data_IF_566069279260
#
_entry.id   IF_566069279260
#
_cell.length_a   1.000
_cell.length_b   1.000
_cell.length_c   1.000
_cell.angle_alpha   90.00
_cell.angle_beta   90.00
_cell.angle_gamma   90.00
#
_symmetry.space_group_name_H-M   'P 1'
#
loop_
_entity.id
_entity.type
_entity.pdbx_description
1 polymer ?
#
# COMPACT_ATOMS: atom_id res chain seq x y z
N UNK A 1 -35.66 -14.22 -8.76
CA UNK A 1 -34.89 -14.05 -7.29
C UNK A 1 -33.38 -14.83 -7.85
N UNK A 2 -32.60 -13.64 -8.83
CA UNK A 2 -31.00 -14.13 -8.91
C UNK A 2 -30.66 -14.21 -7.38
N UNK A 3 -29.62 -15.22 -7.53
CA UNK A 3 -28.68 -15.11 -6.26
C UNK A 3 -27.78 -14.10 -5.90
N UNK A 4 -27.96 -13.26 -5.07
CA UNK A 4 -27.53 -11.85 -4.84
C UNK A 4 -25.89 -13.07 -4.32
N UNK A 5 -24.88 -12.35 -4.73
CA UNK A 5 -23.00 -12.56 -5.05
C UNK A 5 -23.11 -13.00 -3.31
N UNK A 6 -22.92 -14.17 -2.83
CA UNK A 6 -22.61 -14.07 -1.27
C UNK A 6 -21.37 -13.14 -1.29
N UNK A 7 -20.18 -13.64 -1.80
CA UNK A 7 -18.86 -13.10 -2.08
C UNK A 7 -18.84 -11.84 -1.92
N UNK A 8 -19.46 -10.83 -2.65
CA UNK A 8 -19.19 -9.22 -2.76
C UNK A 8 -19.62 -8.76 -1.57
N UNK A 9 -20.99 -9.03 -0.88
CA UNK A 9 -21.14 -8.78 0.46
C UNK A 9 -20.24 -8.62 1.08
N UNK A 10 -19.45 -9.60 1.29
CA UNK A 10 -18.68 -10.24 2.46
C UNK A 10 -17.04 -9.18 2.48
N UNK A 11 -16.55 -9.84 1.00
CA UNK A 11 -15.39 -8.54 0.82
C UNK A 11 -15.91 -7.22 0.88
N UNK A 12 -16.94 -6.54 0.86
CA UNK A 12 -17.53 -4.88 1.36
C UNK A 12 -17.56 -5.34 3.08
N UNK A 13 -17.66 -6.08 3.50
CA UNK A 13 -17.89 -5.86 5.22
C UNK A 13 -16.39 -6.03 5.40
N UNK A 14 -15.59 -6.93 5.26
CA UNK A 14 -13.92 -7.14 5.70
C UNK A 14 -13.55 -5.58 5.20
N UNK A 15 -13.63 -4.92 4.39
CA UNK A 15 -13.17 -3.75 3.67
C UNK A 15 -13.82 -2.78 5.03
N UNK A 16 -15.02 -2.65 5.06
CA UNK A 16 -15.59 -1.39 5.73
C UNK A 16 -15.13 -2.04 7.21
N UNK A 17 -14.88 -3.17 7.82
CA UNK A 17 -14.35 -3.73 9.46
C UNK A 17 -12.63 -3.23 9.48
N UNK A 18 -12.02 -2.75 8.37
CA UNK A 18 -10.70 -2.44 8.05
C UNK A 18 -10.46 -1.24 8.06
N UNK A 19 -11.45 -0.53 7.45
CA UNK A 19 -11.58 1.28 7.53
C UNK A 19 -11.87 1.08 8.88
N UNK A 20 -12.77 1.12 9.56
CA UNK A 20 -13.27 1.21 10.78
C UNK A 20 -12.09 1.21 11.77
N UNK A 21 -11.23 -0.02 12.19
CA UNK A 21 -10.58 -0.68 12.68
C UNK A 21 -9.31 0.88 12.43
N UNK A 22 -8.73 1.15 11.47
CA UNK A 22 -7.34 1.88 10.67
C UNK A 22 -8.09 3.24 11.41
N UNK A 23 -9.46 3.45 11.33
CA UNK A 23 -9.83 4.73 11.74
C UNK A 23 -9.82 5.32 13.30
N UNK A 24 -10.45 3.69 14.03
CA UNK A 24 -9.76 4.31 15.63
C UNK A 24 -8.43 3.62 15.81
N UNK A 25 -7.76 2.93 15.48
CA UNK A 25 -6.52 3.12 15.76
C UNK A 25 -5.66 4.68 15.50
N UNK A 26 -5.90 5.22 14.42
CA UNK A 26 -5.82 6.69 14.25
C UNK A 26 -6.31 7.50 15.01
N UNK A 27 -7.25 7.61 15.67
CA UNK A 27 -8.31 8.05 16.66
C UNK A 27 -7.52 8.27 18.09
N UNK A 28 -7.40 6.80 18.29
CA UNK A 28 -6.56 6.20 20.08
C UNK A 28 -5.50 6.93 20.10
N UNK A 29 -4.37 6.63 18.73
CA UNK A 29 -2.84 6.68 19.00
C UNK A 29 -2.33 7.70 18.44
N UNK A 30 -3.02 8.97 17.33
CA UNK A 30 -2.56 10.30 16.84
C UNK A 30 -3.95 11.52 17.42
N UNK A 31 -4.85 10.95 17.86
CA UNK A 31 -6.05 11.75 18.61
C UNK A 31 -6.44 12.20 17.44
N UNK A 32 -6.69 11.67 16.08
CA UNK A 32 -7.15 12.34 15.32
C UNK A 32 -7.79 10.92 14.46
N UNK A 33 -9.45 11.27 14.42
CA UNK A 33 -9.75 9.83 13.18
C UNK A 33 -10.03 10.78 11.65
N UNK A 34 -9.53 10.48 10.58
CA UNK A 34 -10.21 10.96 9.12
C UNK A 34 -10.44 10.08 8.41
N UNK A 35 -11.74 9.47 7.80
CA UNK A 35 -12.00 8.08 7.00
C UNK A 35 -10.99 8.57 5.65
N UNK A 36 -11.44 9.70 5.10
CA UNK A 36 -10.11 9.39 4.14
C UNK A 36 -8.79 9.26 4.05
N UNK A 37 -8.18 9.48 5.53
CA UNK A 37 -6.81 8.97 5.62
C UNK A 37 -6.80 7.39 5.65
N UNK A 38 -7.78 6.72 6.54
CA UNK A 38 -7.58 5.50 6.57
C UNK A 38 -7.65 4.77 5.18
N UNK A 39 -8.83 4.88 4.48
CA UNK A 39 -9.02 4.86 3.38
C UNK A 39 -7.82 4.51 2.19
N UNK A 40 -6.91 5.83 2.17
CA UNK A 40 -5.93 5.80 1.71
C UNK A 40 -4.79 4.90 2.38
N UNK A 41 -4.30 4.57 3.27
CA UNK A 41 -3.59 3.57 4.36
C UNK A 41 -4.11 2.48 3.92
N UNK A 42 -5.00 1.38 3.96
CA UNK A 42 -5.25 0.54 3.27
C UNK A 42 -4.62 0.63 2.04
N UNK A 43 -5.36 1.81 1.25
CA UNK A 43 -5.10 1.58 0.02
C UNK A 43 -3.07 1.35 -0.48
N UNK A 44 -2.47 1.89 0.12
CA UNK A 44 -1.04 2.07 0.28
C UNK A 44 -0.85 0.50 1.00
N UNK A 45 -0.96 0.51 2.13
CA UNK A 45 -0.70 -0.90 2.52
C UNK A 45 -0.58 -2.37 1.60
N UNK A 46 -1.90 -2.29 0.69
CA UNK A 46 -2.74 -3.27 -0.07
C UNK A 46 -1.68 -3.59 -0.97
N UNK A 47 -0.66 -2.78 -1.66
CA UNK A 47 0.19 -2.46 -2.56
C UNK A 47 1.28 -2.64 -2.16
N UNK A 48 1.57 -2.80 -0.60
CA UNK A 48 2.93 -2.91 -0.45
C UNK A 48 3.69 -4.33 0.06
N UNK A 49 3.93 -5.12 -0.12
CA UNK A 49 4.73 -6.43 0.92
C UNK A 49 5.05 -6.67 1.64
N UNK A 50 6.32 -5.10 2.11
CA UNK A 50 7.27 -5.04 3.01
C UNK A 50 6.89 -3.64 4.13
N UNK A 51 7.21 -3.63 5.26
CA UNK A 51 7.11 -2.90 6.20
C UNK A 51 8.37 -1.06 5.20
N UNK A 52 9.09 -1.61 4.98
CA UNK A 52 9.87 -0.70 4.18
C UNK A 52 9.29 0.11 3.20
N UNK A 53 8.67 -0.40 2.18
CA UNK A 53 8.02 -0.17 1.13
C UNK A 53 6.89 0.66 1.30
N UNK A 54 6.10 0.21 2.43
CA UNK A 54 4.93 1.11 3.20
C UNK A 54 5.21 2.29 3.47
N UNK A 55 6.51 2.33 4.35
CA UNK A 55 7.20 3.67 5.21
C UNK A 55 7.41 4.40 4.10
N UNK A 56 7.83 3.56 2.78
CA UNK A 56 8.36 5.05 1.82
C UNK A 56 7.48 5.50 1.03
N UNK A 57 6.27 4.83 0.73
CA UNK A 57 5.14 5.34 0.33
C UNK A 57 4.15 6.46 1.40
N UNK A 58 4.48 6.19 2.39
CA UNK A 58 3.64 6.96 3.56
C UNK A 58 4.62 8.22 3.79
N UNK A 59 5.77 8.30 3.11
CA UNK A 59 6.69 9.26 3.18
C UNK A 59 6.38 9.98 2.36
N UNK A 60 6.00 9.73 0.97
CA UNK A 60 5.90 10.14 -0.38
C UNK A 60 4.83 10.66 -0.35
N UNK A 61 3.33 10.03 -0.24
CA UNK A 61 2.38 10.88 -0.57
C UNK A 61 1.52 10.93 0.72
N UNK A 62 2.16 10.97 2.18
CA UNK A 62 1.22 10.89 2.91
C UNK A 62 2.04 11.26 4.31
N UNK A 63 0.98 11.35 5.71
CA UNK A 63 1.54 11.92 6.63
C UNK A 63 2.65 11.01 7.23
N UNK A 64 3.71 12.03 8.26
CA UNK A 64 4.85 10.93 8.78
C UNK A 64 4.37 10.30 9.86
N UNK A 65 4.54 9.24 9.86
CA UNK A 65 4.17 7.93 11.04
C UNK A 65 4.93 7.73 12.01
N UNK A 66 4.82 7.65 13.25
CA UNK A 66 5.75 6.57 13.99
C UNK A 66 6.50 5.06 13.60
N UNK A 67 7.64 4.45 13.54
CA UNK A 67 7.61 3.43 12.74
C UNK A 67 6.60 2.05 13.20
N UNK A 68 6.94 2.37 14.72
CA UNK A 68 5.80 1.21 15.05
C UNK A 68 4.22 0.97 14.82
N UNK A 69 3.81 2.20 14.27
CA UNK A 69 2.85 2.57 13.73
C UNK A 69 2.47 2.06 11.86
N UNK A 70 3.62 2.61 11.29
CA UNK A 70 3.98 2.11 9.92
C UNK A 70 3.37 0.51 10.12
N UNK A 71 4.14 -0.28 10.99
CA UNK A 71 4.01 -1.59 11.02
C UNK A 71 2.91 -2.18 11.30
N UNK A 72 2.41 -1.92 12.72
CA UNK A 72 1.18 -1.92 12.88
C UNK A 72 0.02 -2.02 12.02
N UNK A 73 -0.03 -0.96 11.13
CA UNK A 73 -0.79 -0.91 10.07
C UNK A 73 -0.96 -1.59 9.09
N UNK A 74 0.51 -2.18 8.36
CA UNK A 74 0.57 -3.45 7.11
C UNK A 74 -0.04 -4.58 7.87
N UNK A 75 0.69 -4.83 9.09
CA UNK A 75 0.52 -6.35 9.50
C UNK A 75 -1.47 -6.65 9.35
N UNK A 76 -1.44 -4.97 10.52
CA UNK A 76 -3.39 -5.43 10.68
C UNK A 76 -4.32 -5.46 8.72
N UNK A 77 -3.51 -4.78 8.16
CA UNK A 77 -4.03 -4.52 6.72
C UNK A 77 -4.05 -5.91 6.01
N UNK A 78 -2.99 -6.54 5.95
CA UNK A 78 -2.22 -7.88 5.46
C UNK A 78 -3.13 -9.27 6.12
N UNK A 79 -3.58 -8.97 7.19
CA UNK A 79 -4.07 -10.20 8.22
C UNK A 79 -5.75 -10.00 7.97
N UNK A 80 -6.20 -8.87 7.69
CA UNK A 80 -8.04 -8.55 7.19
C UNK A 80 -8.00 -8.68 5.61
N UNK A 81 -6.73 -8.08 4.39
CA UNK A 81 -6.93 -8.38 3.25
C UNK A 81 -5.46 -8.47 2.64
N UNK A 82 -5.31 -9.71 2.28
CA UNK A 82 -4.21 -10.41 1.44
C UNK A 82 -3.57 -9.08 0.76
N UNK A 83 -2.44 -8.87 0.50
CA UNK A 83 -1.24 -8.06 -0.37
C UNK A 83 -1.83 -8.65 -1.84
N UNK A 84 -2.14 -7.42 -2.32
CA UNK A 84 -2.60 -7.70 -3.50
C UNK A 84 -1.98 -8.34 -4.57
N UNK A 85 -1.63 -9.45 -5.14
CA UNK A 85 -0.55 -9.89 -5.92
C UNK A 85 -0.52 -8.88 -6.68
N UNK A 86 0.92 -8.52 -7.20
CA UNK A 86 1.39 -7.14 -7.94
C UNK A 86 1.26 -7.58 -9.37
N UNK A 87 0.66 -7.34 -10.05
CA UNK A 87 0.59 -7.06 -11.70
C UNK A 87 1.83 -6.38 -12.29
N UNK A 88 2.58 -7.39 -12.61
CA UNK A 88 4.20 -7.14 -13.20
C UNK A 88 4.11 -5.94 -14.02
N UNK A 89 4.45 -4.73 -13.84
CA UNK A 89 4.51 -3.68 -14.27
C UNK A 89 6.37 -3.64 -14.57
N UNK A 90 6.46 -4.33 -16.04
CA UNK A 90 7.53 -4.12 -16.77
C UNK A 90 8.72 -2.53 -16.35
N UNK A 91 9.58 -3.62 -15.11
CA UNK A 91 10.83 -2.46 -14.88
C UNK A 91 11.85 -2.04 -16.29
N UNK A 92 11.47 -1.17 -16.84
CA UNK A 92 11.91 -0.63 -17.79
C UNK A 92 13.36 0.02 -17.53
N UNK A 93 13.94 -0.60 -16.79
CA UNK A 93 15.52 -0.23 -16.41
C UNK A 93 16.21 0.65 -18.20
N UNK A 94 16.00 1.63 -17.78
CA UNK A 94 16.82 2.40 -19.08
C UNK A 94 18.79 2.95 -18.12
N UNK A 95 19.34 1.42 -18.34
CA UNK A 95 20.61 1.62 -19.16
C UNK A 95 21.05 2.58 -20.03
N UNK A 96 21.29 3.81 -20.05
CA UNK A 96 21.81 4.31 -21.27
C UNK A 96 23.21 4.45 -21.22
N UNK A 97 23.52 3.49 -22.08
CA UNK A 97 25.11 2.67 -22.52
C UNK A 97 25.39 3.69 -23.81
N UNK A 98 27.18 4.21 -23.30
CA UNK A 98 27.87 4.02 -24.65
C UNK A 98 28.03 5.53 -25.46
N UNK A 99 29.23 6.56 -24.31
CA UNK A 99 29.80 7.85 -25.01
C UNK A 99 30.19 6.94 -26.33
N UNK A 100 30.72 7.59 -27.42
CA UNK A 100 30.88 7.64 -28.72
C UNK A 100 32.94 7.67 -28.88
N UNK A 101 33.31 6.56 -29.46
CA UNK A 101 34.59 6.76 -30.82
C UNK A 101 35.89 7.30 -30.12
N UNK A 102 37.12 5.75 -29.85
CA UNK A 102 38.04 6.62 -30.79
C UNK A 102 38.48 5.47 -31.73
N UNK A 103 38.26 5.50 -33.14
CA UNK A 103 39.18 4.34 -34.34
C UNK A 103 40.21 4.83 -35.02
N UNK A 104 41.35 4.07 -33.89
CA UNK A 104 42.77 4.10 -34.59
C UNK A 104 43.41 2.93 -34.84
N UNK A 105 44.04 2.85 -35.84
CA UNK A 105 44.65 1.89 -36.28
C UNK A 105 45.12 0.17 -36.10
N UNK A 106 44.92 -0.48 -37.15
CA UNK A 106 45.53 -1.14 -38.21
C UNK A 106 45.51 -1.50 -40.02
#
# INVERSE_FOLDING_TARGET
>A
MDPAPKDDGLKKLEFLSLVSKVYTDLESHLGFGDKTLAEFIIYLGRKCKTVDEFDAKLKQDGPKMPDYFVRTFLTTIHAILSPKPREEKDSKKESASDGPKHSADW
#
